data_IF_855342633328
#
_entry.id   IF_855342633328
#
_cell.length_a   1.000
_cell.length_b   1.000
_cell.length_c   1.000
_cell.angle_alpha   90.00
_cell.angle_beta   90.00
_cell.angle_gamma   90.00
#
_symmetry.space_group_name_H-M   'P 1'
#
loop_
_entity.id
_entity.type
_entity.pdbx_description
1 polymer ?
#
# COMPACT_ATOMS: atom_id res chain seq x y z
N UNK A 1 13.39 2.79 2.65
CA UNK A 1 13.23 3.83 2.14
C UNK A 1 12.31 3.40 1.30
N UNK A 2 10.62 4.50 1.07
CA UNK A 2 9.67 3.79 0.19
C UNK A 2 10.42 4.37 -1.67
N UNK A 3 10.19 3.33 -2.59
CA UNK A 3 10.75 3.50 -3.90
C UNK A 3 9.30 3.83 -5.22
N UNK A 4 8.92 4.37 -5.75
CA UNK A 4 7.79 4.61 -6.40
C UNK A 4 8.64 4.33 -7.82
N UNK A 5 7.54 3.66 -8.74
CA UNK A 5 7.30 3.72 -10.24
C UNK A 5 6.48 4.01 -10.39
N UNK A 6 6.40 4.98 -11.56
CA UNK A 6 5.06 5.57 -12.27
C UNK A 6 5.03 5.06 -13.87
N UNK A 7 3.68 4.73 -14.12
CA UNK A 7 3.35 4.22 -15.54
C UNK A 7 3.23 3.10 -15.59
N UNK A 8 3.73 2.41 -16.62
CA UNK A 8 3.75 0.90 -17.00
C UNK A 8 5.01 0.16 -16.63
N UNK A 9 4.75 -0.71 -15.51
CA UNK A 9 5.79 -1.97 -15.26
C UNK A 9 5.10 -3.71 -15.41
N UNK A 10 6.10 -3.91 -16.16
CA UNK A 10 6.21 -5.05 -16.69
C UNK A 10 5.78 -6.30 -15.50
N UNK A 11 6.82 -6.21 -14.60
CA UNK A 11 7.17 -6.97 -13.12
C UNK A 11 6.10 -6.84 -11.94
N UNK A 12 5.23 -5.32 -12.19
CA UNK A 12 4.08 -5.11 -11.91
C UNK A 12 2.83 -5.84 -11.50
N UNK A 13 2.32 -6.79 -10.27
CA UNK A 13 1.55 -7.36 -9.98
C UNK A 13 -0.02 -6.20 -9.63
N UNK A 14 -0.59 -6.05 -11.01
CA UNK A 14 -1.79 -5.32 -11.30
C UNK A 14 -3.14 -5.83 -10.58
N UNK A 15 -3.21 -6.81 -10.31
CA UNK A 15 -4.62 -7.52 -9.78
C UNK A 15 -4.24 -8.16 -8.54
N UNK A 16 -4.27 -7.06 -7.62
CA UNK A 16 -3.98 -7.15 -6.28
C UNK A 16 -4.81 -7.92 -5.60
N UNK A 17 -5.89 -7.55 -5.63
CA UNK A 17 -7.19 -8.27 -5.03
C UNK A 17 -7.31 -9.73 -5.54
N UNK A 18 -7.05 -10.20 -6.74
CA UNK A 18 -6.95 -11.78 -6.57
C UNK A 18 -5.47 -12.38 -6.54
N UNK A 19 -4.82 -11.47 -6.62
CA UNK A 19 -3.16 -12.10 -5.78
C UNK A 19 -3.43 -11.95 -4.30
N UNK A 20 -4.02 -11.35 -3.81
CA UNK A 20 -4.48 -11.32 -2.43
C UNK A 20 -5.73 -12.76 -1.62
N UNK A 21 -6.16 -12.68 -2.71
CA UNK A 21 -7.41 -13.74 -2.34
C UNK A 21 -6.63 -15.37 -2.28
N UNK A 22 -5.77 -15.85 -3.26
CA UNK A 22 -4.62 -16.67 -3.40
C UNK A 22 -3.82 -16.88 -2.54
N UNK A 23 -2.94 -15.69 -1.84
CA UNK A 23 -1.26 -15.91 -1.57
C UNK A 23 -1.50 -15.51 -0.28
N UNK A 24 -2.50 -14.47 0.54
CA UNK A 24 -2.53 -14.43 1.99
C UNK A 24 -2.46 -15.11 2.96
N UNK A 25 -1.50 -15.16 4.30
CA UNK A 25 -1.33 -15.85 4.82
C UNK A 25 -2.43 -15.31 6.28
N UNK A 26 -2.75 -16.33 7.26
CA UNK A 26 -3.92 -15.74 8.31
C UNK A 26 -3.14 -15.57 9.53
N UNK A 27 -1.76 -15.38 9.25
CA UNK A 27 -1.24 -15.30 10.27
C UNK A 27 -0.33 -13.49 10.10
N UNK A 28 -0.87 -13.33 9.14
CA UNK A 28 -0.45 -11.55 8.38
C UNK A 28 -1.97 -11.00 8.87
N UNK A 29 -2.92 -11.22 9.14
CA UNK A 29 -4.57 -10.67 9.47
C UNK A 29 -4.19 -10.30 11.31
N UNK A 30 -3.90 -11.14 11.88
CA UNK A 30 -3.41 -10.97 12.94
C UNK A 30 -2.39 -10.60 13.75
N UNK A 31 -1.31 -9.63 12.68
CA UNK A 31 0.00 -9.02 12.67
C UNK A 31 -1.03 -7.32 13.69
N UNK A 32 0.15 -7.31 14.66
CA UNK A 32 -0.51 -6.10 15.34
C UNK A 32 -0.13 -4.84 14.25
N UNK A 33 0.54 -4.48 13.53
CA UNK A 33 0.36 -3.30 12.60
C UNK A 33 -0.47 -3.73 11.41
N UNK A 34 -0.68 -4.74 11.13
CA UNK A 34 -2.00 -5.30 10.15
C UNK A 34 -3.15 -4.65 10.39
N UNK A 35 -3.54 -5.07 11.82
CA UNK A 35 -5.11 -4.73 12.44
C UNK A 35 -5.20 -3.20 12.81
N UNK A 36 -3.62 -2.74 13.26
CA UNK A 36 -3.73 -0.76 13.00
C UNK A 36 -3.95 -0.62 11.70
N UNK A 37 -3.78 -0.78 11.00
CA UNK A 37 -3.48 -0.73 9.46
C UNK A 37 -4.67 -0.79 8.70
N UNK A 38 -5.60 -1.99 9.33
CA UNK A 38 -7.04 -2.20 8.96
C UNK A 38 -7.94 -1.39 9.16
N UNK A 39 -8.00 -1.36 10.85
CA UNK A 39 -8.56 0.23 11.51
C UNK A 39 -8.85 1.07 11.30
N UNK A 40 -7.33 1.60 10.80
CA UNK A 40 -7.66 3.15 10.14
C UNK A 40 -8.02 3.36 8.60
N UNK A 41 -7.34 2.42 7.52
CA UNK A 41 -8.06 2.45 6.88
C UNK A 41 -9.36 2.06 6.06
N UNK A 42 -9.77 0.88 6.39
CA UNK A 42 -11.15 0.19 6.60
C UNK A 42 -12.12 0.58 7.47
N UNK A 43 -11.48 1.19 8.63
CA UNK A 43 -12.45 1.06 9.41
C UNK A 43 -13.35 0.20 10.36
N UNK A 44 -12.51 -1.15 9.92
CA UNK A 44 -12.73 -2.61 10.31
C UNK A 44 -12.11 -3.16 11.69
N UNK A 45 -12.37 -4.04 12.43
CA UNK A 45 -11.95 -4.46 13.85
C UNK A 45 -11.48 -6.13 13.18
N UNK A 46 -10.22 -6.12 13.46
CA UNK A 46 -9.86 -7.73 13.55
C UNK A 46 -10.28 -8.46 14.69
N UNK A 47 -11.36 -9.21 14.53
CA UNK A 47 -11.25 -10.22 15.95
C UNK A 47 -11.00 -11.42 15.58
N UNK A 48 -10.52 -12.23 14.81
CA UNK A 48 -9.43 -13.41 14.38
C UNK A 48 -9.20 -13.26 13.15
N UNK A 49 -7.84 -14.24 12.72
CA UNK A 49 -7.40 -14.14 11.72
C UNK A 49 -8.29 -14.63 10.01
N UNK A 50 -9.60 -15.29 10.29
CA UNK A 50 -10.88 -15.61 9.34
C UNK A 50 -11.85 -14.42 9.52
N UNK A 51 -12.17 -13.78 10.61
CA UNK A 51 -13.31 -12.64 11.13
C UNK A 51 -12.41 -11.42 11.27
N UNK A 52 -13.29 -10.39 10.55
CA UNK A 52 -12.86 -9.25 10.61
C UNK A 52 -14.25 -8.52 11.07
N UNK A 53 -14.51 -7.74 11.46
CA UNK A 53 -16.07 -6.68 11.99
C UNK A 53 -16.11 -5.02 11.10
N UNK A 54 -16.70 -5.37 9.75
CA UNK A 54 -16.77 -4.39 8.97
C UNK A 54 -18.14 -3.53 9.79
N UNK A 55 -17.87 -1.81 10.00
CA UNK A 55 -19.03 -1.12 10.27
C UNK A 55 -19.48 -1.23 8.90
N UNK A 56 -19.76 -1.43 7.44
CA UNK A 56 -20.62 -1.53 6.72
C UNK A 56 -20.97 -2.99 6.09
N UNK A 57 -20.43 -4.05 5.98
CA UNK A 57 -20.49 -5.33 5.72
C UNK A 57 -21.10 -6.05 6.61
N UNK A 58 -20.95 -6.07 7.91
CA UNK A 58 -20.69 -6.82 9.19
C UNK A 58 -19.53 -7.57 9.63
N UNK A 59 -19.57 -8.83 10.18
CA UNK A 59 -18.41 -10.13 10.04
C UNK A 59 -18.51 -10.19 8.93
N UNK A 60 -17.03 -10.18 7.85
CA UNK A 60 -16.06 -10.32 7.12
C UNK A 60 -14.99 -11.34 6.85
N UNK A 61 -14.99 -12.18 6.13
CA UNK A 61 -13.49 -12.95 6.05
C UNK A 61 -12.40 -11.45 5.48
N UNK A 62 -11.41 -11.53 6.22
CA UNK A 62 -10.25 -11.00 5.06
C UNK A 62 -10.33 -11.23 3.68
N UNK A 63 -10.92 -11.66 2.56
CA UNK A 63 -10.80 -11.62 1.09
C UNK A 63 -11.94 -10.54 1.02
N UNK A 64 -12.88 -9.91 2.15
CA UNK A 64 -13.84 -9.12 2.08
C UNK A 64 -13.72 -7.75 2.13
N UNK A 65 -11.85 -7.47 2.96
CA UNK A 65 -11.32 -6.02 2.80
C UNK A 65 -11.05 -5.01 1.88
N UNK A 66 -11.23 -3.91 1.77
CA UNK A 66 -10.69 -3.23 0.87
C UNK A 66 -9.61 -3.26 -0.11
N UNK A 67 -9.69 -3.18 -1.39
CA UNK A 67 -8.16 -3.16 -1.94
C UNK A 67 -7.59 -2.51 -1.94
N UNK A 68 -7.20 -1.43 -0.81
CA UNK A 68 -6.15 -0.68 -0.96
C UNK A 68 -5.68 -1.14 0.26
N UNK A 69 -6.05 -2.22 1.49
CA UNK A 69 -5.62 -2.78 2.25
C UNK A 69 -4.88 -4.16 1.87
N UNK A 70 -5.94 -5.12 1.47
CA UNK A 70 -5.12 -5.73 1.09
C UNK A 70 -4.42 -5.29 0.08
N UNK A 71 -3.64 -4.76 -0.80
CA UNK A 71 -2.47 -3.83 -1.42
C UNK A 71 -1.26 -3.67 -0.29
N UNK A 72 -1.81 -2.68 0.88
CA UNK A 72 -0.77 -2.72 2.09
C UNK A 72 -0.35 -4.22 2.57
N UNK A 73 -1.14 -5.05 2.76
CA UNK A 73 -0.65 -5.99 3.25
C UNK A 73 0.34 -6.87 2.56
N UNK A 74 -0.01 -7.26 1.14
CA UNK A 74 0.59 -7.70 0.08
C UNK A 74 2.22 -6.69 0.26
N UNK A 75 2.42 -5.34 0.20
CA UNK A 75 3.69 -4.71 -0.02
C UNK A 75 4.03 -4.69 1.32
N UNK A 76 3.32 -4.97 2.61
CA UNK A 76 4.08 -5.38 3.49
C UNK A 76 5.10 -6.74 4.06
N UNK A 77 4.49 -8.01 3.58
CA UNK A 77 4.85 -9.46 3.91
C UNK A 77 5.30 -10.24 2.05
N UNK A 78 5.09 -9.74 1.40
CA UNK A 78 5.81 -9.94 -0.03
C UNK A 78 6.94 -8.95 -0.47
N UNK A 79 8.25 -9.43 -0.06
CA UNK A 79 9.08 -8.18 0.25
C UNK A 79 9.79 -8.06 -1.45
N UNK A 80 9.56 -9.86 -2.29
CA UNK A 80 10.27 -9.63 -3.43
C UNK A 80 9.46 -9.24 -4.40
N UNK A 81 8.11 -9.01 -4.19
CA UNK A 81 7.37 -8.23 -5.32
C UNK A 81 7.12 -7.14 -5.58
N UNK A 82 6.50 -6.04 -6.71
CA UNK A 82 6.02 -5.40 -7.24
C UNK A 82 4.73 -5.15 -7.05
N UNK A 83 3.80 -4.71 -6.19
CA UNK A 83 2.48 -4.29 -6.91
C UNK A 83 2.27 -3.07 -7.16
N UNK A 84 1.17 -2.57 -7.90
CA UNK A 84 0.37 -2.03 -8.23
C UNK A 84 -0.43 -1.78 -7.39
N UNK A 85 -0.10 -0.13 -6.73
CA UNK A 85 -0.89 0.73 -5.50
C UNK A 85 -1.98 1.29 -6.03
N UNK A 86 -2.47 1.45 -7.15
CA UNK A 86 -3.18 2.37 -8.06
C UNK A 86 -4.73 2.34 -7.45
N UNK A 87 -4.67 1.45 -6.55
CA UNK A 87 -6.62 1.31 -6.38
C UNK A 87 -6.15 1.36 -4.63
N UNK A 88 -5.17 2.19 -4.08
CA UNK A 88 -5.05 2.81 -2.44
C UNK A 88 -5.43 3.99 -2.77
N UNK A 89 -6.13 4.62 -2.14
CA UNK A 89 -6.29 6.42 -1.69
C UNK A 89 -5.19 7.20 -0.97
N UNK A 90 -5.31 8.15 -0.99
CA UNK A 90 -4.03 8.80 -0.09
C UNK A 90 -4.28 8.55 1.73
N UNK A 91 -5.42 7.95 1.96
CA UNK A 91 -5.50 7.29 3.33
C UNK A 91 -4.13 6.05 3.48
N UNK A 92 -3.69 5.65 2.40
CA UNK A 92 -2.80 4.77 2.28
C UNK A 92 -1.18 5.16 2.52
N UNK A 93 -0.95 6.27 2.14
CA UNK A 93 0.31 7.22 2.15
C UNK A 93 1.09 6.61 3.04
N UNK A 94 0.73 7.29 4.45
CA UNK A 94 1.45 7.20 5.53
C UNK A 94 1.80 5.80 5.72
N UNK A 95 0.78 4.31 5.29
CA UNK A 95 1.53 3.35 5.40
C UNK A 95 2.80 2.50 4.64
N UNK A 96 2.70 2.54 3.31
CA UNK A 96 3.72 2.63 2.48
C UNK A 96 5.10 3.36 3.31
N UNK A 97 5.06 4.38 3.53
CA UNK A 97 5.94 4.97 4.43
C UNK A 97 6.36 4.31 5.53
N UNK A 98 5.60 3.86 6.44
CA UNK A 98 6.17 3.05 7.70
C UNK A 98 6.34 1.73 7.54
N UNK A 99 5.91 1.29 6.33
CA UNK A 99 6.47 -0.18 6.01
C UNK A 99 7.53 -0.04 5.58
N UNK A 100 8.21 1.32 4.66
CA UNK A 100 9.33 0.91 4.24
C UNK A 100 10.40 1.90 5.02
N UNK A 101 10.07 2.09 6.35
CA UNK A 101 10.84 3.07 7.04
C UNK A 101 12.18 1.60 8.01
N UNK A 102 11.97 0.33 7.79
CA UNK A 102 12.74 -0.64 8.21
C UNK A 102 13.30 -1.54 7.32
N UNK A 103 12.83 -1.23 5.98
CA UNK A 103 13.73 -1.91 4.49
C UNK A 103 12.81 -1.57 3.75
N UNK A 104 13.93 -1.41 2.16
CA UNK A 104 13.47 -0.56 0.76
C UNK A 104 12.20 -1.39 0.57
N UNK A 105 11.29 -0.25 -0.27
CA UNK A 105 9.74 -1.23 -0.62
C UNK A 105 9.62 -0.46 -1.97
N UNK A 106 9.63 -1.21 -3.23
CA UNK A 106 8.99 -0.50 -4.39
C UNK A 106 7.56 -0.96 -4.52
N UNK A 107 6.87 0.15 -4.99
CA UNK A 107 5.50 0.16 -5.63
C UNK A 107 5.00 0.49 -7.02
N UNK A 108 4.29 0.46 -7.14
CA UNK A 108 4.41 0.95 -8.62
C UNK A 108 2.46 2.01 -8.94
N UNK A 109 2.50 2.78 -9.09
CA UNK A 109 1.50 3.90 -9.36
C UNK A 109 1.18 4.42 -10.68
N UNK A 110 0.03 4.83 -10.76
CA UNK A 110 -0.52 5.38 -12.22
C UNK A 110 -1.25 7.10 -11.74
N UNK A 111 -1.17 7.35 -10.69
CA UNK A 111 -1.69 8.41 -9.78
C UNK A 111 -0.35 9.01 -9.15
N UNK A 112 -0.52 10.48 -8.79
CA UNK A 112 0.47 10.87 -7.89
C UNK A 112 -0.62 11.27 -6.64
N UNK A 113 -0.24 10.06 -5.61
CA UNK A 113 -0.70 9.74 -4.43
C UNK A 113 -0.69 10.93 -3.42
N UNK A 114 -0.79 11.39 -2.73
CA UNK A 114 -0.57 12.42 -1.68
C UNK A 114 -0.19 11.90 -0.74
N UNK A 115 1.27 12.18 -0.05
CA UNK A 115 2.00 11.73 1.18
C UNK A 115 1.38 12.73 2.22
N UNK A 116 1.34 13.77 2.08
CA UNK A 116 0.82 14.56 3.24
C UNK A 116 1.81 15.37 3.44
N UNK A 117 1.50 16.81 4.49
CA UNK A 117 2.47 17.95 4.43
C UNK A 117 3.70 17.80 5.37
N UNK A 118 4.17 16.71 5.77
CA UNK A 118 5.57 16.14 6.37
C UNK A 118 6.22 15.88 5.24
N UNK A 119 7.60 16.02 5.63
CA UNK A 119 8.66 15.68 4.72
C UNK A 119 8.42 14.13 4.57
N UNK A 120 8.80 13.49 3.67
CA UNK A 120 9.30 12.62 3.39
C UNK A 120 10.10 11.97 2.38
N UNK A 121 10.81 10.58 2.90
CA UNK A 121 12.58 10.29 1.86
C UNK A 121 11.43 9.11 0.73
N UNK A 122 11.56 10.14 -0.78
CA UNK A 122 10.69 8.93 -1.66
C UNK A 122 11.47 8.72 -2.43
N UNK A 123 12.45 7.38 -2.79
CA UNK A 123 12.91 7.56 -4.39
C UNK A 123 12.07 7.62 -5.81
N UNK A 124 12.17 7.99 -6.69
CA UNK A 124 11.25 8.24 -7.68
C UNK A 124 12.09 7.08 -8.63
N UNK A 125 11.85 5.65 -9.10
CA UNK A 125 12.67 5.62 -10.23
C UNK A 125 12.69 5.98 -11.22
N UNK A 126 11.78 6.22 -12.03
CA UNK A 126 11.73 6.39 -13.50
C UNK A 126 12.87 7.74 -13.56
N UNK A 127 13.34 8.36 -12.48
CA UNK A 127 13.96 9.28 -12.74
C UNK A 127 15.35 9.32 -11.64
N UNK A 128 15.51 8.44 -11.10
CA UNK A 128 16.31 8.43 -9.85
C UNK A 128 16.26 9.54 -9.00
N UNK A 129 15.51 10.38 -8.75
CA UNK A 129 15.65 10.91 -7.56
C UNK A 129 14.84 10.89 -6.48
N UNK A 130 15.31 10.89 -5.53
CA UNK A 130 14.91 11.26 -4.51
C UNK A 130 13.93 12.80 -3.96
N UNK A 131 12.54 12.75 -3.56
CA UNK A 131 11.73 13.43 -3.28
C UNK A 131 11.43 14.02 -1.97
N UNK A 132 11.30 15.03 -1.31
CA UNK A 132 11.09 15.49 0.21
C UNK A 132 9.70 15.93 0.39
N UNK A 133 9.09 16.78 -0.64
CA UNK A 133 7.89 17.32 -0.72
C UNK A 133 6.55 17.05 -1.57
N UNK A 134 5.60 17.35 -1.42
CA UNK A 134 4.90 17.23 -2.72
C UNK A 134 5.18 17.89 -4.04
N UNK A 135 5.49 19.05 -3.26
CA UNK A 135 6.45 19.97 -4.86
C UNK A 135 7.20 19.41 -5.41
N UNK A 136 8.41 18.84 -5.28
CA UNK A 136 9.15 17.92 -5.48
C UNK A 136 8.67 16.56 -6.03
N UNK A 137 7.77 15.90 -5.44
CA UNK A 137 7.04 14.63 -6.26
C UNK A 137 6.45 15.59 -7.50
N UNK A 138 5.22 16.49 -7.17
CA UNK A 138 4.91 16.94 -8.19
C UNK A 138 5.70 17.15 -9.20
N UNK A 139 6.85 17.80 -9.65
CA UNK A 139 7.55 18.44 -10.52
C UNK A 139 8.81 17.37 -11.10
N UNK A 140 8.83 16.44 -10.04
CA UNK A 140 9.55 15.01 -10.60
C UNK A 140 9.16 13.98 -11.06
N UNK A 141 7.39 13.56 -10.90
CA UNK A 141 7.02 12.76 -11.13
C UNK A 141 5.98 13.03 -12.02
N UNK A 142 5.54 13.76 -12.25
CA UNK A 142 4.27 14.35 -12.96
C UNK A 142 3.56 14.33 -14.36
N UNK A 143 4.94 14.17 -14.75
CA UNK A 143 5.34 13.65 -16.70
C UNK A 143 4.83 12.63 -16.92
N UNK A 144 4.86 11.19 -15.74
CA UNK A 144 4.89 9.97 -15.81
C UNK A 144 2.83 9.09 -15.45
N UNK A 145 2.43 10.35 -15.36
CA UNK A 145 1.01 9.71 -14.71
C UNK A 145 -0.21 10.26 -15.47
#
# INVERSE_FOLDING_TARGET
MLKIFYGDMKESIYNTASYFKYDYEDYWIVDPFVKEMIYDVDKSVVLDSGVIDSPVLGKIPPIGLLGGVKTLILVKFEKDKIFNASTCGDNCAKWFLKIAEKEDRTINLHHLMDFGKEGFDILILNTNQIVHTKMELVSIAGEFV
#
